data_IF_524526950631
#
_entry.id   IF_524526950631
#
_cell.length_a   1.000
_cell.length_b   1.000
_cell.length_c   1.000
_cell.angle_alpha   90.00
_cell.angle_beta   90.00
_cell.angle_gamma   90.00
#
_symmetry.space_group_name_H-M   'P 1'
#
loop_
_entity.id
_entity.type
_entity.pdbx_description
1 polymer ?
#
# COMPACT_ATOMS: atom_id res chain seq x y z
N UNK A 1 -29.69 3.55 -26.73
CA UNK A 1 -28.96 4.45 -26.41
C UNK A 1 -29.34 4.90 -25.44
N UNK A 2 -28.89 4.66 -24.32
CA UNK A 2 -28.96 4.92 -22.80
C UNK A 2 -27.94 6.25 -22.84
N UNK A 3 -27.93 6.68 -22.04
CA UNK A 3 -28.05 8.36 -21.50
C UNK A 3 -27.12 8.22 -20.76
N UNK A 4 -25.92 8.41 -20.14
CA UNK A 4 -24.78 8.89 -19.40
C UNK A 4 -24.85 9.86 -18.20
N UNK A 5 -25.12 9.08 -16.96
CA UNK A 5 -25.63 10.36 -15.76
C UNK A 5 -24.15 11.09 -15.88
N UNK A 6 -24.55 12.95 -16.13
CA UNK A 6 -23.09 13.22 -15.53
C UNK A 6 -23.34 13.12 -14.15
N UNK A 7 -22.14 12.88 -13.89
CA UNK A 7 -22.12 13.05 -12.16
C UNK A 7 -21.72 14.09 -12.07
N UNK A 8 -22.49 14.97 -10.94
CA UNK A 8 -22.59 15.99 -10.13
C UNK A 8 -21.19 16.11 -9.02
N UNK A 9 -19.98 16.81 -8.95
CA UNK A 9 -19.34 17.29 -8.49
C UNK A 9 -19.57 17.93 -7.30
N UNK A 10 -19.85 18.23 -6.26
CA UNK A 10 -20.34 19.42 -5.13
C UNK A 10 -18.98 20.54 -5.15
N UNK A 11 -19.01 21.70 -6.60
CA UNK A 11 -18.33 23.03 -6.12
C UNK A 11 -18.48 23.76 -4.98
N UNK A 12 -17.96 22.99 -3.45
CA UNK A 12 -17.96 23.95 -2.34
C UNK A 12 -17.05 23.35 -1.58
N UNK A 13 -15.40 23.80 -2.14
CA UNK A 13 -14.45 23.89 -1.06
C UNK A 13 -14.02 25.08 -1.37
N UNK A 14 -14.29 26.40 -1.18
CA UNK A 14 -13.14 27.48 -1.19
C UNK A 14 -12.47 27.12 -0.12
N UNK A 15 -11.25 27.40 -0.36
CA UNK A 15 -10.48 27.62 1.37
C UNK A 15 -10.44 28.41 1.51
N UNK A 16 -11.03 28.79 2.92
CA UNK A 16 -11.09 30.00 3.54
C UNK A 16 -9.34 30.49 3.84
N UNK A 17 -8.86 30.91 2.69
CA UNK A 17 -7.50 31.53 3.32
C UNK A 17 -7.52 33.26 3.70
N UNK A 18 -7.83 33.44 4.90
CA UNK A 18 -8.10 34.56 5.88
C UNK A 18 -6.57 34.84 5.76
N UNK A 19 -6.24 35.04 5.10
CA UNK A 19 -4.57 35.37 4.35
C UNK A 19 -4.74 36.94 4.13
N UNK A 20 -4.34 38.29 4.40
CA UNK A 20 -4.31 39.52 3.67
C UNK A 20 -3.81 39.28 2.63
N UNK A 21 -4.37 39.15 1.67
CA UNK A 21 -3.33 39.39 0.17
C UNK A 21 -2.42 40.43 0.17
N UNK A 22 -1.46 39.84 0.60
CA UNK A 22 0.23 40.69 0.77
C UNK A 22 0.40 41.07 -1.06
N UNK A 23 -0.09 41.96 -1.53
CA UNK A 23 -0.22 42.48 -3.25
C UNK A 23 1.29 42.54 -3.67
N UNK A 24 2.08 42.11 -2.85
CA UNK A 24 3.40 43.20 -3.17
C UNK A 24 4.53 41.40 -3.39
N UNK A 25 5.22 40.99 -3.68
CA UNK A 25 6.13 40.29 -3.82
C UNK A 25 7.33 40.54 -2.67
N UNK A 26 8.09 39.64 -1.90
CA UNK A 26 9.08 39.78 -1.06
C UNK A 26 10.45 40.63 -1.49
N UNK A 27 10.90 40.19 -3.08
CA UNK A 27 11.88 41.25 -3.29
C UNK A 27 11.45 42.81 -3.50
N UNK A 28 10.44 42.81 -4.25
CA UNK A 28 9.27 44.66 -4.02
C UNK A 28 9.51 45.02 -2.72
N UNK A 29 9.02 44.02 -1.56
CA UNK A 29 9.42 44.98 -0.05
C UNK A 29 10.48 44.92 0.25
N UNK A 30 11.61 44.37 0.33
CA UNK A 30 12.95 44.79 0.92
C UNK A 30 13.87 45.62 -0.07
N UNK A 31 13.33 46.13 -1.55
CA UNK A 31 13.70 46.59 -2.33
C UNK A 31 13.30 47.78 -1.84
N UNK A 32 12.09 48.35 -1.57
CA UNK A 32 11.06 49.15 -0.60
C UNK A 32 11.70 50.02 0.30
N UNK A 33 12.00 49.04 1.34
CA UNK A 33 13.42 49.06 2.57
C UNK A 33 14.53 49.45 2.49
N UNK A 34 14.99 49.23 1.63
CA UNK A 34 16.55 49.69 1.32
C UNK A 34 16.34 50.87 0.43
N UNK A 35 15.54 51.51 -0.01
CA UNK A 35 15.32 53.05 -0.92
C UNK A 35 15.00 54.17 0.16
N UNK A 36 14.36 53.34 1.31
CA UNK A 36 13.96 54.53 2.27
C UNK A 36 14.90 53.96 3.21
N UNK A 37 16.09 53.71 3.22
CA UNK A 37 17.28 53.67 4.41
C UNK A 37 16.71 52.71 5.62
N UNK A 38 15.84 51.91 5.53
CA UNK A 38 14.89 51.52 6.81
C UNK A 38 15.26 50.24 7.74
N UNK A 39 15.77 49.47 6.93
CA UNK A 39 17.08 48.38 7.22
C UNK A 39 18.08 48.17 6.55
N UNK A 40 18.72 47.63 7.48
CA UNK A 40 20.57 47.10 6.36
C UNK A 40 19.97 45.76 5.11
N UNK A 41 20.92 45.75 3.67
CA UNK A 41 20.56 45.21 2.60
C UNK A 41 20.78 43.48 3.22
N UNK A 42 19.83 42.57 3.19
CA UNK A 42 19.93 41.51 3.66
C UNK A 42 20.83 40.73 2.69
N UNK A 43 21.77 40.15 3.25
CA UNK A 43 23.07 39.02 2.44
C UNK A 43 22.54 38.43 0.90
N UNK A 44 21.27 37.65 1.51
CA UNK A 44 20.83 36.99 0.67
C UNK A 44 20.30 37.58 -0.82
N UNK A 45 20.46 39.23 -0.43
CA UNK A 45 19.20 40.04 -1.64
C UNK A 45 19.94 40.25 -2.74
N UNK A 46 21.14 39.91 -2.88
CA UNK A 46 22.27 39.99 -4.18
C UNK A 46 22.07 38.43 -4.74
N UNK A 47 22.01 37.88 -4.59
CA UNK A 47 22.06 36.03 -4.64
C UNK A 47 20.33 36.21 -5.48
N UNK A 48 19.31 36.84 -4.52
CA UNK A 48 18.44 36.81 -5.21
C UNK A 48 18.29 37.95 -6.81
N UNK A 49 19.01 38.18 -6.66
CA UNK A 49 19.20 39.52 -8.23
C UNK A 49 19.74 38.72 -9.16
N UNK A 50 20.69 38.30 -9.11
CA UNK A 50 21.99 37.54 -9.81
C UNK A 50 20.78 36.33 -10.38
N UNK A 51 20.34 35.55 -9.30
CA UNK A 51 19.15 34.33 -9.64
C UNK A 51 17.38 34.72 -9.44
N UNK A 52 17.51 35.58 -10.44
CA UNK A 52 15.76 35.51 -9.92
C UNK A 52 14.90 34.57 -9.76
N UNK A 53 14.06 34.58 -8.90
CA UNK A 53 12.76 33.33 -9.72
C UNK A 53 12.08 32.99 -9.91
N UNK A 54 11.79 31.94 -10.95
CA UNK A 54 10.97 31.74 -11.99
C UNK A 54 10.31 32.51 -11.60
N UNK A 55 9.24 32.91 -13.16
CA UNK A 55 7.75 34.17 -12.57
C UNK A 55 6.84 32.83 -12.32
N UNK A 56 5.72 33.29 -11.63
CA UNK A 56 4.90 32.80 -11.22
C UNK A 56 3.80 32.16 -12.13
N UNK A 57 3.58 31.14 -13.12
CA UNK A 57 2.81 31.44 -13.64
C UNK A 57 1.67 30.61 -12.89
N UNK A 58 0.33 31.34 -13.61
CA UNK A 58 -1.06 30.99 -12.94
C UNK A 58 -0.82 30.14 -14.36
N UNK A 59 -0.93 27.99 -13.32
CA UNK A 59 -1.41 27.31 -14.55
C UNK A 59 -2.61 26.82 -14.19
N UNK A 60 -3.79 26.45 -15.00
CA UNK A 60 -4.99 25.51 -15.06
C UNK A 60 -4.74 24.10 -14.30
N UNK A 61 -5.31 23.32 -13.54
CA UNK A 61 -4.94 22.25 -12.85
C UNK A 61 -4.84 21.43 -13.76
N UNK A 62 -3.50 20.86 -13.68
CA UNK A 62 -3.29 19.59 -14.85
C UNK A 62 -4.21 18.51 -14.98
N UNK A 63 -4.42 18.29 -15.97
CA UNK A 63 -5.37 17.13 -16.16
C UNK A 63 -4.82 15.52 -15.44
N UNK A 64 -5.49 14.83 -14.75
CA UNK A 64 -5.42 13.22 -14.64
C UNK A 64 -4.10 12.57 -15.37
N UNK A 65 -3.46 11.82 -14.49
CA UNK A 65 -2.74 11.10 -15.64
C UNK A 65 -2.84 9.65 -15.20
N UNK A 66 -3.35 9.28 -16.44
CA UNK A 66 -4.41 8.06 -16.49
C UNK A 66 -3.63 7.36 -17.52
N UNK A 67 -3.00 6.21 -16.97
CA UNK A 67 -2.65 4.66 -18.22
C UNK A 67 -3.62 3.94 -19.38
N UNK A 68 -3.26 2.89 -20.03
CA UNK A 68 -4.37 1.87 -20.94
C UNK A 68 -4.46 1.22 -20.06
N UNK A 69 -3.45 0.78 -18.74
CA UNK A 69 -3.94 -0.50 -18.24
C UNK A 69 -4.52 -0.52 -17.26
N UNK A 70 -4.76 0.75 -16.74
CA UNK A 70 -5.37 1.31 -15.09
C UNK A 70 -6.51 0.31 -15.57
N UNK A 71 -7.06 0.75 -16.43
CA UNK A 71 -8.99 -0.07 -16.55
C UNK A 71 -8.52 -0.85 -16.41
N UNK A 72 -7.44 -2.24 -16.97
CA UNK A 72 -7.29 -3.49 -17.17
C UNK A 72 -7.78 -3.86 -16.19
N UNK A 73 -7.04 -3.27 -15.09
CA UNK A 73 -5.96 -4.02 -13.71
C UNK A 73 -7.30 -3.31 -12.67
N UNK A 74 -7.84 -2.42 -12.80
CA UNK A 74 -9.24 -1.96 -11.94
C UNK A 74 -10.35 -3.19 -12.17
N UNK A 75 -10.41 -3.61 -13.29
CA UNK A 75 -11.26 -4.75 -13.57
C UNK A 75 -10.50 -6.04 -12.98
N UNK A 76 -9.58 -6.16 -13.16
CA UNK A 76 -8.79 -7.40 -12.68
C UNK A 76 -8.80 -7.84 -11.27
N UNK A 77 -8.77 -6.57 -10.44
CA UNK A 77 -8.83 -6.44 -9.24
C UNK A 77 -10.38 -6.55 -8.40
N UNK A 78 -11.17 -6.04 -9.18
CA UNK A 78 -12.31 -6.20 -9.05
C UNK A 78 -13.03 -7.73 -8.81
N UNK A 79 -12.30 -8.38 -9.93
CA UNK A 79 -12.63 -9.58 -10.53
C UNK A 79 -12.09 -11.18 -9.08
N UNK A 80 -10.60 -10.05 -8.59
CA UNK A 80 -9.59 -10.96 -7.91
C UNK A 80 -9.91 -10.09 -6.33
N UNK A 81 -10.82 -9.98 -5.77
CA UNK A 81 -11.05 -9.18 -4.30
C UNK A 81 -9.58 -9.56 -3.41
N UNK A 82 -9.04 -11.10 -3.02
CA UNK A 82 -8.42 -11.52 -2.52
C UNK A 82 -6.78 -10.68 -2.59
N UNK A 83 -6.36 -10.38 -4.26
CA UNK A 83 -5.34 -9.69 -5.21
C UNK A 83 -5.00 -8.33 -4.14
N UNK A 84 -5.49 -7.83 -3.49
CA UNK A 84 -5.44 -6.52 -3.14
C UNK A 84 -4.79 -6.44 -1.73
N UNK A 85 -4.95 -7.51 -1.00
CA UNK A 85 -4.09 -7.67 -0.08
C UNK A 85 -2.60 -8.41 0.04
N UNK A 86 -2.07 -8.44 -1.54
CA UNK A 86 -0.85 -8.84 -1.38
C UNK A 86 0.01 -7.91 -1.58
N UNK A 87 0.91 -8.08 -0.46
CA UNK A 87 2.31 -6.95 -0.09
C UNK A 87 3.50 -6.74 -1.67
N UNK A 88 3.34 -5.39 -1.88
CA UNK A 88 4.16 -4.71 -3.02
C UNK A 88 5.23 -4.04 -1.92
N UNK A 89 6.55 -4.60 -2.40
CA UNK A 89 7.75 -3.92 -1.68
C UNK A 89 7.94 -2.64 -2.96
N UNK A 90 8.02 -1.35 -1.98
CA UNK A 90 8.27 0.03 -3.26
C UNK A 90 9.42 0.42 -2.45
N UNK A 91 9.87 0.33 -1.63
CA UNK A 91 10.67 1.13 -0.82
C UNK A 91 12.65 -0.09 -0.66
N UNK A 92 12.21 -1.46 -1.60
CA UNK A 92 14.02 -2.12 -1.33
C UNK A 92 14.49 -2.02 -3.04
N UNK A 93 15.61 -1.64 -2.91
CA UNK A 93 16.18 -1.85 -4.23
C UNK A 93 15.94 -3.60 -4.67
N UNK A 94 15.65 -3.26 -6.41
CA UNK A 94 14.96 -4.14 -6.65
C UNK A 94 15.79 -5.86 -6.72
N UNK A 95 16.94 -5.59 -6.52
CA UNK A 95 18.21 -7.02 -6.28
C UNK A 95 18.32 -7.66 -4.94
N UNK A 96 17.48 -6.99 -4.09
CA UNK A 96 17.28 -7.71 -2.64
C UNK A 96 15.78 -7.92 -2.71
N UNK A 97 14.85 -7.77 -3.06
CA UNK A 97 13.74 -8.61 -3.20
C UNK A 97 13.61 -10.09 -3.47
N UNK A 98 12.27 -10.66 -2.88
CA UNK A 98 12.07 -11.93 -3.68
C UNK A 98 10.79 -11.49 -5.01
N UNK A 99 11.25 -12.03 -5.42
CA UNK A 99 10.13 -12.00 -6.92
C UNK A 99 9.03 -11.65 -6.83
N UNK A 100 8.50 -12.72 -5.85
CA UNK A 100 6.42 -12.51 -5.29
C UNK A 100 6.81 -11.94 -4.81
N UNK A 101 7.34 -10.61 -4.11
CA UNK A 101 7.64 -9.25 -3.65
C UNK A 101 7.33 -7.91 -4.09
N UNK A 102 8.19 -8.35 -5.83
CA UNK A 102 8.77 -7.55 -6.49
C UNK A 102 7.45 -7.34 -7.21
N UNK A 103 6.96 -8.15 -8.12
CA UNK A 103 5.50 -8.18 -8.92
C UNK A 103 4.67 -8.43 -8.36
N UNK A 104 3.63 -7.19 -8.74
CA UNK A 104 1.90 -7.69 -8.33
C UNK A 104 1.74 -8.75 -8.92
N UNK A 105 0.72 -9.71 -9.22
CA UNK A 105 -0.13 -10.31 -9.74
C UNK A 105 -1.06 -9.88 -10.35
N UNK A 106 -1.26 -8.95 -10.35
CA UNK A 106 -2.45 -7.76 -11.01
C UNK A 106 -1.57 -7.46 -12.08
N UNK A 107 0.12 -6.96 -12.03
CA UNK A 107 1.19 -6.57 -13.19
C UNK A 107 0.91 -7.20 -14.08
N UNK A 108 1.65 -8.49 -14.06
CA UNK A 108 1.94 -9.67 -15.22
C UNK A 108 0.69 -9.86 -15.76
N UNK A 109 -0.48 -10.12 -14.88
CA UNK A 109 -1.66 -10.09 -15.57
C UNK A 109 -1.75 -9.51 -16.52
N UNK A 110 -1.87 -8.03 -16.90
CA UNK A 110 -2.46 -6.71 -17.54
C UNK A 110 -1.08 -6.49 -18.29
N UNK A 111 0.22 -6.82 -18.01
CA UNK A 111 1.19 -7.17 -19.19
C UNK A 111 0.75 -8.37 -20.36
N UNK A 112 0.53 -9.19 -19.90
CA UNK A 112 -0.03 -10.70 -20.75
C UNK A 112 -1.29 -10.29 -21.53
N UNK A 113 -2.13 -9.54 -21.21
CA UNK A 113 -3.47 -8.74 -21.86
C UNK A 113 -3.04 -7.92 -22.14
N UNK A 114 -2.08 -7.04 -22.37
CA UNK A 114 -1.81 -6.35 -23.12
C UNK A 114 -1.60 -6.71 -24.49
N UNK A 115 -0.05 -7.70 -24.07
CA UNK A 115 0.78 -8.30 -25.46
C UNK A 115 -0.51 -8.65 -26.66
N UNK A 116 -1.65 -9.56 -25.93
CA UNK A 116 -2.58 -10.01 -26.25
C UNK A 116 -3.53 -9.15 -27.67
N UNK A 117 -3.88 -7.71 -27.03
CA UNK A 117 -4.45 -6.74 -27.27
C UNK A 117 -3.46 -6.26 -28.58
N UNK A 118 -2.85 -5.96 -28.29
CA UNK A 118 -1.85 -5.74 -29.01
C UNK A 118 -1.73 -6.38 -30.12
N UNK A 119 -1.56 -7.59 -30.17
CA UNK A 119 -1.54 -8.59 -31.39
C UNK A 119 -3.08 -8.80 -32.14
N UNK A 120 -3.96 -8.00 -31.69
CA UNK A 120 -5.15 -7.86 -32.32
C UNK A 120 -6.60 -8.69 -31.24
N UNK A 121 -6.55 -9.30 -30.29
CA UNK A 121 -7.43 -9.97 -29.82
C UNK A 121 -7.91 -9.01 -29.20
N UNK A 122 -9.64 -9.34 -28.79
CA UNK A 122 -10.37 -8.24 -28.55
C UNK A 122 -10.00 -8.43 -26.59
N UNK A 123 -10.10 -7.21 -26.24
CA UNK A 123 -10.30 -7.11 -24.78
C UNK A 123 -10.88 -8.08 -23.65
N UNK A 124 -11.96 -8.43 -24.11
CA UNK A 124 -12.52 -9.24 -23.48
C UNK A 124 -12.11 -11.09 -23.66
N UNK A 125 -11.73 -10.81 -24.66
CA UNK A 125 -11.26 -12.56 -25.14
C UNK A 125 -9.83 -12.47 -24.44
N UNK A 126 -8.90 -11.49 -25.11
CA UNK A 126 -7.36 -11.64 -23.95
C UNK A 126 -7.79 -11.81 -22.36
N UNK A 127 -8.85 -11.04 -22.01
CA UNK A 127 -8.73 -11.79 -20.57
C UNK A 127 -9.21 -13.19 -19.99
N UNK A 128 -10.28 -13.20 -21.28
CA UNK A 128 -10.48 -14.97 -20.91
C UNK A 128 -9.26 -15.94 -20.74
N UNK A 129 -8.19 -15.89 -22.09
CA UNK A 129 -7.17 -16.23 -22.13
C UNK A 129 -6.29 -16.13 -21.10
N UNK A 130 -5.67 -14.89 -20.56
CA UNK A 130 -4.90 -14.91 -19.30
C UNK A 130 -5.74 -15.54 -18.09
N UNK A 131 -6.84 -15.39 -18.10
CA UNK A 131 -7.24 -16.13 -17.19
C UNK A 131 -7.47 -17.34 -17.15
N UNK A 132 -7.24 -18.20 -18.42
CA UNK A 132 -7.57 -19.61 -18.36
C UNK A 132 -6.27 -19.75 -17.98
N UNK A 133 -4.57 -19.32 -18.43
CA UNK A 133 -3.36 -19.60 -18.62
C UNK A 133 -3.27 -19.28 -16.74
N UNK A 134 -3.34 -18.53 -16.30
CA UNK A 134 -3.53 -17.96 -14.83
C UNK A 134 -3.83 -19.23 -13.76
N UNK A 135 -5.19 -19.55 -14.06
CA UNK A 135 -5.59 -20.93 -13.15
C UNK A 135 -4.76 -22.45 -13.94
N UNK A 136 -4.46 -22.66 -14.71
CA UNK A 136 -3.59 -23.43 -15.32
C UNK A 136 -2.51 -23.49 -14.37
N UNK A 137 -1.90 -22.36 -14.48
CA UNK A 137 -0.35 -22.22 -13.70
C UNK A 137 -0.64 -22.53 -12.24
N UNK A 138 -1.61 -22.10 -11.68
CA UNK A 138 -2.31 -22.29 -10.08
C UNK A 138 -2.63 -23.59 -9.96
N UNK A 139 -3.29 -24.67 -10.84
CA UNK A 139 -3.22 -26.15 -10.73
C UNK A 139 -2.02 -26.70 -10.56
N UNK A 140 -1.15 -26.01 -11.19
CA UNK A 140 0.60 -26.99 -11.49
C UNK A 140 1.30 -26.43 -10.53
N UNK A 141 1.04 -25.41 -9.83
CA UNK A 141 1.80 -25.08 -8.83
C UNK A 141 1.30 -25.81 -7.51
N UNK A 142 -0.28 -25.72 -7.37
CA UNK A 142 -0.63 -26.66 -6.10
C UNK A 142 -0.69 -28.04 -6.15
N UNK A 143 -0.87 -28.69 -7.37
CA UNK A 143 0.32 -29.66 -7.56
C UNK A 143 1.29 -30.47 -7.24
N UNK A 144 2.35 -29.39 -7.29
CA UNK A 144 4.06 -29.52 -7.06
C UNK A 144 3.80 -29.50 -6.08
N UNK A 145 3.24 -28.47 -5.06
CA UNK A 145 3.37 -28.09 -3.77
C UNK A 145 2.71 -29.74 -2.57
N UNK A 146 1.26 -30.24 -3.44
CA UNK A 146 1.09 -31.62 -2.98
C UNK A 146 1.97 -32.46 -2.93
N UNK A 147 2.79 -32.35 -4.17
CA UNK A 147 4.26 -33.79 -4.65
C UNK A 147 5.20 -33.89 -3.13
N UNK A 148 5.43 -32.63 -3.45
CA UNK A 148 6.87 -31.98 -2.49
C UNK A 148 6.03 -32.12 -0.97
N UNK A 149 4.94 -31.94 -0.41
CA UNK A 149 4.86 -32.01 0.75
C UNK A 149 4.33 -33.96 1.31
N UNK A 150 4.14 -34.29 0.27
CA UNK A 150 3.60 -35.67 0.09
C UNK A 150 4.86 -36.50 0.41
N UNK A 151 6.44 -36.48 -0.42
CA UNK A 151 7.42 -36.60 -0.16
C UNK A 151 8.30 -36.28 1.35
N UNK A 152 7.71 -35.29 1.79
CA UNK A 152 8.36 -34.81 2.86
C UNK A 152 7.81 -35.69 3.97
N UNK A 153 6.05 -35.82 4.27
CA UNK A 153 5.69 -36.47 4.92
C UNK A 153 6.12 -38.48 5.12
N UNK A 154 6.24 -38.74 3.70
CA UNK A 154 7.21 -40.03 3.30
C UNK A 154 8.15 -40.12 3.67
N UNK A 155 9.36 -39.55 3.76
CA UNK A 155 10.43 -39.45 4.49
C UNK A 155 10.30 -39.67 5.95
N UNK A 156 10.04 -38.32 6.65
CA UNK A 156 9.97 -38.56 8.20
C UNK A 156 9.15 -39.42 8.94
N UNK A 157 8.29 -40.23 8.10
CA UNK A 157 7.67 -41.80 8.74
C UNK A 157 8.96 -42.85 8.22
N UNK A 158 9.68 -42.52 7.36
CA UNK A 158 10.51 -44.00 7.09
C UNK A 158 11.28 -43.57 8.42
N UNK A 159 12.05 -42.45 8.11
CA UNK A 159 12.71 -41.82 9.38
C UNK A 159 12.18 -42.32 11.01
N UNK A 160 11.30 -42.38 11.38
CA UNK A 160 10.66 -42.40 12.79
C UNK A 160 10.63 -44.24 12.52
N UNK A 161 9.97 -45.07 11.46
CA UNK A 161 10.32 -46.76 11.23
C UNK A 161 11.90 -47.20 11.77
N UNK A 162 12.84 -46.40 11.14
CA UNK A 162 14.28 -46.59 11.54
C UNK A 162 14.77 -46.77 12.91
N UNK A 163 13.71 -45.58 13.62
CA UNK A 163 14.62 -45.69 15.00
C UNK A 163 14.66 -46.70 16.11
N UNK A 164 13.67 -47.35 16.06
CA UNK A 164 13.01 -48.38 16.96
C UNK A 164 14.18 -49.53 17.73
N UNK A 165 15.35 -50.03 16.76
CA UNK A 165 16.28 -50.61 16.60
C UNK A 165 17.37 -50.58 18.00
N UNK A 166 17.74 -49.35 18.54
CA UNK A 166 19.03 -49.77 19.15
C UNK A 166 18.22 -48.72 20.03
N UNK A 167 17.93 -49.20 21.28
CA UNK A 167 17.83 -48.64 22.87
C UNK A 167 17.27 -49.30 23.87
N UNK A 168 17.29 -50.94 23.83
CA UNK A 168 17.25 -51.65 25.32
C UNK A 168 18.72 -51.49 25.78
N UNK A 169 18.79 -50.94 26.54
CA UNK A 169 19.64 -50.99 27.69
C UNK A 169 20.15 -49.46 28.24
N UNK A 170 19.28 -49.07 28.97
CA UNK A 170 19.94 -48.31 30.10
C UNK A 170 18.71 -47.23 31.03
N UNK A 171 18.01 -48.57 31.83
CA UNK A 171 17.24 -48.35 32.65
C UNK A 171 17.92 -48.91 33.81
N UNK A 172 18.44 -47.26 34.76
CA UNK A 172 19.20 -47.51 36.10
C UNK A 172 18.70 -46.21 36.56
N UNK A 173 17.79 -45.81 37.45
CA UNK A 173 17.56 -45.26 38.95
C UNK A 173 17.97 -44.30 39.09
N UNK A 174 17.06 -43.00 38.98
CA UNK A 174 17.69 -41.97 39.90
C UNK A 174 15.91 -41.22 39.91
N UNK A 175 15.07 -41.55 41.10
CA UNK A 175 14.09 -41.65 41.78
C UNK A 175 14.07 -40.37 42.83
N UNK A 176 12.85 -39.49 43.07
CA UNK A 176 12.51 -38.30 43.72
C UNK A 176 13.30 -36.75 43.46
N UNK A 177 12.03 -36.23 43.14
CA UNK A 177 12.29 -34.83 43.65
C UNK A 177 11.09 -34.04 43.33
N UNK A 178 9.99 -34.15 44.38
CA UNK A 178 8.73 -33.32 44.46
C UNK A 178 9.20 -32.02 44.88
N UNK A 179 8.07 -31.25 44.73
CA UNK A 179 7.87 -30.13 45.57
C UNK A 179 8.28 -28.76 44.27
N UNK A 180 6.97 -27.83 44.03
CA UNK A 180 7.15 -26.40 44.49
C UNK A 180 6.81 -25.81 42.87
N UNK A 181 5.66 -25.45 42.59
CA UNK A 181 4.81 -24.18 43.37
C UNK A 181 4.39 -22.75 42.50
N UNK A 182 3.11 -23.04 42.60
CA UNK A 182 2.32 -21.52 42.17
C UNK A 182 2.59 -21.30 40.66
N UNK A 183 1.82 -20.46 39.89
CA UNK A 183 0.35 -19.93 41.01
C UNK A 183 0.30 -18.71 40.72
N UNK A 184 -0.33 -17.81 39.66
CA UNK A 184 -0.48 -16.65 39.18
C UNK A 184 -1.21 -16.46 38.10
N UNK A 185 -2.25 -16.05 37.26
CA UNK A 185 -3.35 -15.25 37.66
C UNK A 185 -3.12 -14.01 37.48
N UNK A 186 -3.32 -13.34 36.34
CA UNK A 186 -3.73 -12.05 35.96
C UNK A 186 -4.43 -11.66 34.66
N UNK A 187 -6.04 -11.95 34.88
CA UNK A 187 -6.86 -10.96 34.29
C UNK A 187 -6.66 -9.79 34.26
N UNK A 188 -7.07 -9.16 33.55
CA UNK A 188 -7.34 -7.48 33.33
C UNK A 188 -8.40 -6.95 32.41
N UNK A 189 -9.55 -7.34 33.18
CA UNK A 189 -10.55 -6.71 32.54
C UNK A 189 -10.60 -4.80 32.76
N UNK A 190 -10.75 -4.26 31.85
CA UNK A 190 -11.21 -2.96 31.85
C UNK A 190 -12.15 -2.45 31.00
N UNK A 191 -13.43 -2.36 31.51
CA UNK A 191 -14.26 -1.52 31.63
C UNK A 191 -14.34 -0.27 31.42
N UNK A 192 -14.79 0.31 30.74
CA UNK A 192 -15.33 2.31 30.96
C UNK A 192 -15.19 3.10 29.97
N UNK A 193 -16.08 3.72 29.62
CA UNK A 193 -15.70 4.92 28.57
C UNK A 193 -17.11 4.99 27.87
N UNK A 194 -18.27 4.83 28.49
CA UNK A 194 -19.68 5.78 28.32
C UNK A 194 -19.42 7.07 28.53
N UNK A 195 -18.88 7.95 27.30
CA UNK A 195 -19.50 9.10 27.90
C UNK A 195 -20.32 10.13 26.95
N UNK A 196 -21.38 9.85 27.48
CA UNK A 196 -22.56 10.85 26.95
C UNK A 196 -22.48 11.96 27.60
N UNK A 197 -22.51 12.88 27.04
CA UNK A 197 -23.02 14.57 26.73
C UNK A 197 -23.76 15.13 25.97
N UNK A 198 -25.20 15.59 26.75
CA UNK A 198 -26.23 16.18 26.50
C UNK A 198 -25.67 17.77 26.79
N UNK A 199 -26.80 18.49 26.19
CA UNK A 199 -26.74 20.10 26.18
C UNK A 199 -25.91 20.52 25.27
N UNK A 200 -26.55 22.18 24.89
CA UNK A 200 -27.68 22.74 24.85
C UNK A 200 -27.78 23.35 23.83
N UNK A 201 -29.75 23.55 23.88
CA UNK A 201 -30.38 24.98 23.07
C UNK A 201 -30.03 25.57 23.57
N UNK A 202 -29.85 27.05 22.78
CA UNK A 202 -30.69 28.54 23.11
C UNK A 202 -30.55 29.42 21.39
N UNK A 203 -31.27 29.31 20.94
CA UNK A 203 -32.58 30.39 21.66
C UNK A 203 -31.90 31.64 21.09
N UNK A 204 -32.37 32.51 20.57
CA UNK A 204 -31.95 33.68 20.19
C UNK A 204 -32.91 34.78 19.36
N UNK A 205 -33.64 35.45 19.41
CA UNK A 205 -34.58 36.13 18.14
C UNK A 205 -34.02 36.72 16.89
#
# INVERSE_FOLDING_TARGET
MPLVKRWHVPRGLRPTLTGRKVRTTLMSRVERQQRGNVAPRPLWFDAALAHPPPPKFQLDRPPDLAFPEDELRREWLRRNPAATMVPKALFLEEASVPDELRRHPADAFVERQMELIEEGTAPEEAYRIVAAEQEREGDALRASLAARTRRALDRSTADAAGGVANGADDAVLSMLGEEGGGGKGGGGDATGGRGGGRRGGRGGA
#
